data_IF_595786130124
#
_entry.id   IF_595786130124
#
_cell.length_a   1.000
_cell.length_b   1.000
_cell.length_c   1.000
_cell.angle_alpha   90.00
_cell.angle_beta   90.00
_cell.angle_gamma   90.00
#
_symmetry.space_group_name_H-M   'P 1'
#
loop_
_entity.id
_entity.type
_entity.pdbx_description
1 polymer ?
#
# COMPACT_ATOMS: atom_id res chain seq x y z
N UNK A 1 -22.93 21.07 27.75
CA UNK A 1 -23.82 20.07 27.82
C UNK A 1 -24.34 20.21 26.14
N UNK A 2 -23.36 20.25 24.96
CA UNK A 2 -23.91 20.45 23.58
C UNK A 2 -24.74 18.86 23.03
N UNK A 3 -25.85 18.98 22.64
CA UNK A 3 -26.82 17.82 22.66
C UNK A 3 -26.35 16.86 21.68
N UNK A 4 -25.74 15.36 21.94
CA UNK A 4 -25.45 14.54 21.32
C UNK A 4 -27.11 14.33 20.50
N UNK A 5 -27.90 14.96 20.79
CA UNK A 5 -29.87 14.65 20.86
C UNK A 5 -29.90 14.39 19.07
N UNK A 6 -29.23 14.59 18.12
CA UNK A 6 -29.32 14.96 16.76
C UNK A 6 -29.66 13.52 16.19
N UNK A 7 -28.34 12.73 16.29
CA UNK A 7 -28.35 11.28 15.70
C UNK A 7 -29.30 10.30 16.01
N UNK A 8 -30.63 10.86 17.24
CA UNK A 8 -31.55 9.54 17.89
C UNK A 8 -32.68 9.72 16.41
N UNK A 9 -32.77 10.61 15.74
CA UNK A 9 -34.10 10.73 14.66
C UNK A 9 -34.14 10.04 13.79
N UNK A 10 -33.22 8.67 13.19
CA UNK A 10 -32.85 7.94 12.61
C UNK A 10 -33.01 6.34 13.46
N UNK A 11 -34.19 5.31 13.17
CA UNK A 11 -34.31 4.15 13.49
C UNK A 11 -32.97 3.27 13.56
N UNK A 12 -32.76 2.87 14.70
CA UNK A 12 -31.15 2.13 14.26
C UNK A 12 -31.24 0.85 13.48
N UNK A 13 -32.16 0.28 13.32
CA UNK A 13 -32.34 -0.63 12.33
C UNK A 13 -32.18 -0.03 10.96
N UNK A 14 -32.76 1.05 10.65
CA UNK A 14 -32.53 1.79 8.92
C UNK A 14 -31.24 2.17 8.93
N UNK A 15 -30.66 2.36 9.87
CA UNK A 15 -28.70 2.76 9.70
C UNK A 15 -28.07 2.26 10.04
N UNK A 16 -28.35 0.87 10.32
CA UNK A 16 -27.33 -0.24 10.15
C UNK A 16 -27.59 -0.87 8.90
N UNK A 17 -28.72 -0.94 8.34
CA UNK A 17 -28.94 -1.43 7.09
C UNK A 17 -28.48 -1.07 5.84
N UNK A 18 -28.63 0.80 5.84
CA UNK A 18 -28.27 1.41 5.18
C UNK A 18 -26.50 1.63 5.34
N UNK A 19 -25.70 1.69 6.64
CA UNK A 19 -24.41 1.51 6.70
C UNK A 19 -23.64 0.19 6.35
N UNK A 20 -24.44 -1.17 6.31
CA UNK A 20 -24.22 -2.24 6.09
C UNK A 20 -24.44 -2.60 4.12
N UNK A 21 -25.30 -1.83 3.92
CA UNK A 21 -25.51 -1.48 2.25
C UNK A 21 -24.33 -0.93 1.56
N UNK A 22 -24.20 0.48 2.34
CA UNK A 22 -23.02 1.29 1.78
C UNK A 22 -21.61 -0.15 2.05
N UNK A 23 -21.45 -0.29 3.18
CA UNK A 23 -20.10 -0.98 3.08
C UNK A 23 -20.12 -2.20 1.84
N UNK A 24 -20.90 -3.18 2.04
CA UNK A 24 -21.08 -4.09 0.89
C UNK A 24 -20.67 -3.41 -0.66
N UNK A 25 -21.21 -2.36 -0.83
CA UNK A 25 -21.09 -1.35 -2.15
C UNK A 25 -19.73 -1.70 -2.51
N UNK A 26 -19.02 -0.57 -1.22
CA UNK A 26 -17.69 0.11 -1.23
C UNK A 26 -16.68 -1.50 -1.12
N UNK A 27 -17.06 -2.20 -0.47
CA UNK A 27 -16.36 -3.71 -0.88
C UNK A 27 -16.27 -4.14 -2.07
N UNK A 28 -17.34 -4.59 -2.89
CA UNK A 28 -17.53 -4.76 -4.02
C UNK A 28 -17.02 -3.90 -5.13
N UNK A 29 -17.23 -2.74 -4.96
CA UNK A 29 -16.10 -2.09 -5.80
C UNK A 29 -14.51 -2.41 -6.02
N UNK A 30 -14.27 -2.42 -5.02
CA UNK A 30 -12.70 -2.26 -3.91
C UNK A 30 -12.27 -3.77 -5.28
N UNK A 31 -12.89 -4.50 -4.51
CA UNK A 31 -12.93 -6.38 -5.28
C UNK A 31 -12.69 -6.07 -6.23
N UNK A 32 -13.73 -5.62 -7.16
CA UNK A 32 -13.50 -5.24 -8.64
C UNK A 32 -12.26 -4.59 -9.38
N UNK A 33 -11.82 -3.64 -8.29
CA UNK A 33 -10.53 -3.05 -8.81
C UNK A 33 -9.37 -3.86 -9.01
N UNK A 34 -9.37 -4.43 -7.47
CA UNK A 34 -8.40 -5.26 -6.98
C UNK A 34 -8.26 -6.56 -8.65
N UNK A 35 -8.87 -7.17 -8.69
CA UNK A 35 -9.07 -8.26 -9.46
C UNK A 35 -8.66 -7.63 -11.59
N UNK A 36 -9.27 -6.18 -11.36
CA UNK A 36 -8.94 -5.51 -12.66
C UNK A 36 -6.99 -5.86 -12.75
N UNK A 37 -6.55 -4.80 -11.45
CA UNK A 37 -5.22 -4.68 -11.00
C UNK A 37 -4.49 -6.19 -11.04
N UNK A 38 -4.78 -7.07 -10.96
CA UNK A 38 -4.42 -8.26 -10.62
C UNK A 38 -4.17 -8.94 -11.92
N UNK A 39 -5.56 -8.94 -12.79
CA UNK A 39 -5.23 -9.52 -14.03
C UNK A 39 -4.32 -9.04 -14.58
N UNK A 40 -3.95 -7.48 -14.91
CA UNK A 40 -3.17 -6.76 -15.99
C UNK A 40 -1.81 -7.41 -15.09
N UNK A 41 -1.66 -7.34 -14.31
CA UNK A 41 -0.09 -7.78 -13.32
C UNK A 41 0.46 -8.78 -13.94
N UNK A 42 -0.73 -10.09 -13.72
CA UNK A 42 -0.26 -11.77 -13.73
C UNK A 42 -0.33 -11.34 -15.60
N UNK A 43 -0.88 -10.68 -17.02
CA UNK A 43 -0.90 -10.52 -18.06
C UNK A 43 0.47 -10.24 -18.49
N UNK A 44 0.88 -9.01 -17.58
CA UNK A 44 2.47 -8.54 -17.66
C UNK A 44 3.88 -9.29 -17.04
N UNK A 45 3.55 -9.88 -16.43
CA UNK A 45 4.22 -10.51 -15.46
C UNK A 45 4.46 -12.21 -15.96
N UNK A 46 3.61 -12.50 -16.13
CA UNK A 46 3.68 -14.01 -17.19
C UNK A 46 3.33 -14.27 -18.06
N UNK A 47 2.57 -13.61 -18.77
CA UNK A 47 1.81 -13.58 -20.65
C UNK A 47 3.05 -13.72 -21.35
N UNK A 48 4.14 -13.00 -21.35
CA UNK A 48 5.44 -13.20 -22.19
C UNK A 48 5.80 -15.00 -21.95
N UNK A 49 6.44 -15.35 -20.60
CA UNK A 49 6.59 -16.69 -20.54
C UNK A 49 5.02 -17.68 -21.06
N UNK A 50 4.13 -17.94 -20.39
CA UNK A 50 3.07 -18.62 -20.68
C UNK A 50 1.53 -17.51 -20.96
N UNK A 51 1.28 -18.11 -22.48
CA UNK A 51 0.66 -17.29 -23.25
C UNK A 51 -0.58 -17.58 -22.65
N UNK A 52 -1.27 -18.53 -21.78
CA UNK A 52 -2.33 -18.51 -21.66
C UNK A 52 -2.86 -16.98 -20.74
N UNK A 53 -2.01 -16.42 -19.89
CA UNK A 53 -2.03 -15.35 -19.03
C UNK A 53 -2.44 -14.13 -19.30
N UNK A 54 -2.57 -14.29 -20.81
CA UNK A 54 -2.90 -13.00 -21.97
C UNK A 54 -4.41 -13.50 -22.09
N UNK A 55 -5.00 -14.39 -21.51
CA UNK A 55 -6.40 -14.54 -21.15
C UNK A 55 -6.96 -14.12 -20.54
N UNK A 56 -7.58 -12.73 -20.24
CA UNK A 56 -8.28 -12.36 -18.93
C UNK A 56 -8.99 -13.55 -18.01
N UNK A 57 -9.55 -14.41 -18.68
CA UNK A 57 -10.51 -15.13 -17.69
C UNK A 57 -9.61 -16.46 -16.73
N UNK A 58 -8.35 -16.67 -17.36
CA UNK A 58 -7.35 -17.74 -17.16
C UNK A 58 -6.67 -16.81 -15.75
N UNK A 59 -6.41 -15.50 -16.01
CA UNK A 59 -5.45 -14.67 -15.21
C UNK A 59 -6.92 -14.39 -14.05
N UNK A 60 -8.12 -13.97 -13.95
CA UNK A 60 -8.89 -14.06 -13.36
C UNK A 60 -9.22 -15.40 -12.33
N UNK A 61 -9.73 -16.07 -13.14
CA UNK A 61 -9.46 -17.80 -12.41
C UNK A 61 -8.14 -17.77 -11.52
N UNK A 62 -7.07 -17.83 -11.72
CA UNK A 62 -5.79 -18.04 -10.90
C UNK A 62 -5.50 -17.10 -9.83
N UNK A 63 -5.86 -15.64 -10.22
CA UNK A 63 -6.21 -15.33 -9.01
C UNK A 63 -6.86 -15.67 -7.71
N UNK A 64 -8.41 -15.89 -8.49
CA UNK A 64 -9.38 -15.84 -7.53
C UNK A 64 -8.96 -17.61 -7.03
N UNK A 65 -8.33 -18.51 -7.00
CA UNK A 65 -7.77 -19.88 -6.52
C UNK A 65 -6.63 -19.41 -5.97
N UNK A 66 -5.74 -18.28 -6.14
CA UNK A 66 -4.31 -18.30 -5.31
C UNK A 66 -4.93 -16.98 -3.90
N UNK A 67 -6.21 -16.64 -4.13
CA UNK A 67 -7.10 -15.88 -2.98
C UNK A 67 -7.05 -16.78 -2.17
N UNK A 68 -8.24 -17.78 -3.06
CA UNK A 68 -9.06 -18.59 -1.91
C UNK A 68 -7.95 -19.71 -1.15
N UNK A 69 -6.93 -20.09 -1.75
CA UNK A 69 -6.00 -20.78 -1.23
C UNK A 69 -5.07 -19.65 -0.22
N UNK A 70 -5.37 -19.05 -0.05
CA UNK A 70 -4.35 -17.82 0.60
C UNK A 70 -5.33 -18.10 2.25
N UNK A 71 -6.66 -18.02 1.39
CA UNK A 71 -8.02 -17.50 2.76
C UNK A 71 -7.68 -18.80 3.85
N UNK A 72 -8.41 -20.04 2.85
CA UNK A 72 -8.34 -21.35 3.52
C UNK A 72 -6.78 -21.77 4.41
N UNK A 73 -5.80 -21.86 4.04
CA UNK A 73 -4.10 -21.65 4.56
C UNK A 73 -4.07 -21.01 6.18
N UNK A 74 -5.68 -19.91 6.37
CA UNK A 74 -5.47 -19.06 7.59
C UNK A 74 -4.07 -17.94 7.24
N UNK A 75 -2.82 -18.08 6.55
CA UNK A 75 -1.91 -16.78 5.88
C UNK A 75 -2.37 -15.69 5.81
N UNK A 76 -3.75 -15.30 5.51
CA UNK A 76 -4.45 -13.51 5.35
C UNK A 76 -4.11 -12.83 6.41
N UNK A 77 -4.34 -13.29 8.02
CA UNK A 77 -4.08 -12.17 9.25
C UNK A 77 -2.82 -11.99 9.01
N UNK A 78 -1.58 -12.83 8.53
CA UNK A 78 -0.11 -12.01 8.22
C UNK A 78 -0.15 -10.80 7.52
N UNK A 79 -1.11 -11.18 5.91
CA UNK A 79 -0.87 -10.54 4.84
C UNK A 79 -1.77 -8.79 5.26
N UNK A 80 -2.75 -9.10 6.00
CA UNK A 80 -3.49 -7.97 6.52
C UNK A 80 -2.45 -6.81 7.30
N UNK A 81 -1.50 -7.29 7.94
CA UNK A 81 -0.74 -6.47 8.55
C UNK A 81 0.35 -5.93 7.81
N UNK A 82 0.97 -6.26 6.92
CA UNK A 82 1.90 -6.55 5.95
C UNK A 82 1.64 -5.46 4.60
N UNK A 83 -0.13 -5.63 4.31
CA UNK A 83 -0.86 -4.53 3.82
C UNK A 83 -1.12 -2.92 4.24
N UNK A 84 -1.25 -3.00 5.29
CA UNK A 84 -1.57 -1.72 6.04
C UNK A 84 0.01 -0.93 6.11
N UNK A 85 1.16 -1.63 6.12
CA UNK A 85 2.51 -0.72 6.21
C UNK A 85 2.70 -1.09 4.74
N UNK A 86 2.35 -1.43 3.44
CA UNK A 86 2.77 -1.23 2.39
C UNK A 86 2.49 -0.48 1.65
N UNK A 87 1.23 0.09 1.82
CA UNK A 87 0.11 1.27 1.65
C UNK A 87 0.73 2.22 2.17
N UNK A 88 0.55 2.46 3.99
CA UNK A 88 1.48 3.36 4.35
C UNK A 88 2.76 4.40 3.45
N UNK A 89 3.65 3.24 3.35
CA UNK A 89 5.28 3.01 2.93
C UNK A 89 4.88 4.19 1.22
N UNK A 90 3.60 3.56 0.26
CA UNK A 90 3.42 3.74 -0.54
C UNK A 90 2.85 5.57 -0.50
N UNK A 91 2.12 6.09 0.56
CA UNK A 91 1.80 7.37 0.97
C UNK A 91 3.09 7.99 0.86
N UNK A 92 3.85 7.84 2.22
CA UNK A 92 5.23 8.34 2.43
C UNK A 92 6.46 8.57 1.12
N UNK A 93 6.48 7.16 0.39
CA UNK A 93 7.07 7.37 -1.42
C UNK A 93 6.26 8.47 -1.95
N UNK A 94 5.37 8.43 -2.33
CA UNK A 94 4.26 9.34 -2.97
C UNK A 94 4.73 11.07 -2.49
N UNK A 95 4.66 10.96 -0.97
CA UNK A 95 5.13 12.16 -0.29
C UNK A 95 6.52 12.86 -0.37
N UNK A 96 7.35 11.52 -0.90
CA UNK A 96 8.85 12.10 -0.88
C UNK A 96 9.17 12.47 -2.84
N UNK A 97 8.55 11.67 -3.65
CA UNK A 97 8.15 12.40 -4.93
C UNK A 97 7.94 13.86 -4.55
N UNK A 98 6.30 14.35 -4.30
CA UNK A 98 6.62 15.06 -4.01
C UNK A 98 7.40 16.51 -3.55
N UNK A 99 7.83 16.15 -2.50
CA UNK A 99 8.52 16.94 -2.05
C UNK A 99 9.91 17.37 -2.67
N UNK A 100 10.97 15.99 -3.47
CA UNK A 100 11.70 16.70 -4.11
C UNK A 100 11.30 17.25 -5.36
N UNK A 101 10.00 17.43 -5.58
CA UNK A 101 9.61 18.40 -7.02
C UNK A 101 9.17 19.89 -6.46
N UNK A 102 8.48 19.88 -5.06
CA UNK A 102 8.48 21.02 -4.85
C UNK A 102 10.01 21.65 -4.64
N UNK A 103 10.76 20.57 -4.53
CA UNK A 103 11.97 21.33 -4.68
C UNK A 103 12.72 21.97 -5.67
N UNK A 104 12.49 21.43 -6.72
CA UNK A 104 13.03 21.44 -7.76
C UNK A 104 12.41 22.72 -9.29
N UNK A 105 10.92 22.87 -8.18
CA UNK A 105 10.40 23.99 -8.48
C UNK A 105 11.08 25.26 -8.08
N UNK A 106 11.65 24.94 -7.14
CA UNK A 106 12.04 26.33 -6.22
C UNK A 106 10.92 26.26 -4.98
N UNK A 107 9.93 26.02 -4.72
CA UNK A 107 8.71 25.98 -3.72
C UNK A 107 9.15 25.53 -2.61
N UNK A 108 8.80 25.71 -1.00
CA UNK A 108 9.04 25.56 -0.03
C UNK A 108 8.74 23.53 0.24
N UNK A 109 9.61 22.84 0.29
CA UNK A 109 9.66 20.94 0.58
C UNK A 109 9.35 21.00 1.81
N UNK A 110 8.97 21.91 2.55
CA UNK A 110 8.61 21.42 4.34
C UNK A 110 7.21 21.24 4.47
N UNK A 111 6.33 21.66 3.62
CA UNK A 111 4.85 20.99 3.77
C UNK A 111 4.74 19.73 3.23
N UNK A 112 5.44 19.10 2.25
CA UNK A 112 5.08 17.72 2.10
C UNK A 112 6.19 16.81 2.91
N UNK A 113 7.44 17.35 2.89
CA UNK A 113 9.12 16.84 3.77
C UNK A 113 8.59 16.55 4.87
N UNK A 114 7.91 17.34 6.09
CA UNK A 114 7.56 16.54 7.06
C UNK A 114 6.58 15.67 7.28
N UNK A 115 5.14 15.86 6.66
CA UNK A 115 4.35 14.42 6.95
C UNK A 115 5.02 13.03 6.14
N UNK A 116 5.82 13.17 5.25
CA UNK A 116 6.68 12.23 4.48
C UNK A 116 7.59 12.10 5.22
N UNK A 117 8.49 11.85 6.24
CA UNK A 117 9.25 11.66 6.94
C UNK A 117 8.54 11.63 8.44
N UNK A 118 7.87 11.91 8.66
CA UNK A 118 6.85 11.03 9.72
C UNK A 118 6.22 9.65 9.50
N UNK A 119 5.80 9.68 8.12
CA UNK A 119 4.70 8.70 7.55
C UNK A 119 6.32 7.82 7.10
N UNK A 120 7.28 7.81 6.42
CA UNK A 120 8.43 6.69 6.55
C UNK A 120 8.93 6.22 7.82
N UNK A 121 9.29 7.14 8.55
CA UNK A 121 9.96 6.62 9.92
C UNK A 121 9.25 5.53 10.69
N UNK A 122 7.86 6.32 10.48
CA UNK A 122 6.69 5.29 11.13
C UNK A 122 6.91 3.90 10.93
N UNK A 123 6.44 3.74 9.43
CA UNK A 123 5.72 2.82 8.72
C UNK A 123 7.39 1.90 8.88
N UNK A 124 8.77 1.93 8.45
CA UNK A 124 9.80 1.77 8.11
C UNK A 124 9.71 0.68 9.97
N UNK A 125 9.51 1.33 11.27
CA UNK A 125 9.54 0.94 11.97
C UNK A 125 8.52 -0.04 12.21
N UNK A 126 7.20 0.55 11.58
CA UNK A 126 5.91 -0.71 12.03
C UNK A 126 6.41 -1.90 11.41
N UNK A 127 7.33 -1.89 10.51
CA UNK A 127 7.58 -2.93 9.32
C UNK A 127 8.60 -4.06 10.26
N UNK A 128 9.45 -2.94 10.74
CA UNK A 128 10.82 -3.73 11.04
C UNK A 128 9.99 -4.62 12.43
N UNK A 129 9.18 -4.12 13.14
CA UNK A 129 8.30 -4.48 13.97
C UNK A 129 7.81 -5.68 13.93
N UNK A 130 7.10 -5.68 12.90
CA UNK A 130 6.30 -6.83 11.87
C UNK A 130 6.79 -8.12 11.82
N UNK A 131 8.03 -7.46 11.02
CA UNK A 131 8.84 -8.85 10.84
C UNK A 131 9.51 -9.65 11.59
N UNK A 132 9.89 -8.84 13.02
CA UNK A 132 10.66 -9.17 14.06
C UNK A 132 9.47 -10.19 14.67
N UNK A 133 8.39 -9.66 15.15
CA UNK A 133 7.40 -10.51 15.65
C UNK A 133 7.17 -11.94 14.94
N UNK A 134 6.90 -11.76 13.96
CA UNK A 134 6.83 -13.09 13.39
C UNK A 134 7.87 -13.85 13.46
N UNK A 135 8.90 -13.40 13.20
CA UNK A 135 10.09 -14.42 13.69
C UNK A 135 9.90 -14.94 14.76
N UNK A 136 9.91 -13.80 16.08
CA UNK A 136 9.78 -14.29 17.31
C UNK A 136 8.41 -15.44 17.52
N UNK A 137 7.75 -15.38 16.65
CA UNK A 137 6.39 -16.38 16.95
C UNK A 137 6.66 -17.71 16.65
N UNK A 138 7.87 -17.35 15.11
CA UNK A 138 7.82 -18.36 14.57
C UNK A 138 8.99 -19.48 15.52
N UNK A 139 9.81 -19.14 16.35
CA UNK A 139 10.33 -19.21 17.07
C UNK A 139 10.02 -19.92 18.48
N UNK A 140 9.23 -19.17 18.87
CA UNK A 140 8.92 -19.39 20.05
C UNK A 140 7.33 -20.80 20.31
N UNK A 141 6.58 -20.66 19.20
CA UNK A 141 5.69 -21.61 18.79
C UNK A 141 5.63 -23.17 18.25
N UNK A 142 6.51 -24.08 19.09
CA UNK A 142 6.57 -25.43 18.78
C UNK A 142 4.65 -25.70 18.52
N UNK A 143 4.95 -26.58 17.21
CA UNK A 143 3.32 -27.13 16.67
C UNK A 143 2.27 -26.22 15.85
N UNK A 144 2.79 -25.26 15.22
CA UNK A 144 2.44 -24.72 14.35
C UNK A 144 2.04 -25.79 12.95
N UNK A 145 1.09 -25.24 12.06
CA UNK A 145 0.81 -26.16 10.97
C UNK A 145 1.95 -25.35 9.69
N UNK A 146 2.46 -26.86 9.36
CA UNK A 146 3.62 -26.36 8.22
C UNK A 146 3.28 -25.27 7.13
N UNK A 147 1.92 -25.07 7.06
CA UNK A 147 1.48 -23.81 5.82
C UNK A 147 1.78 -22.96 6.54
N UNK A 148 1.53 -22.39 7.84
CA UNK A 148 1.52 -21.49 8.56
C UNK A 148 2.97 -20.68 9.28
N UNK A 149 4.04 -21.80 9.33
CA UNK A 149 5.10 -21.71 9.15
C UNK A 149 5.51 -20.90 7.33
N UNK A 150 5.51 -21.65 6.43
CA UNK A 150 5.26 -21.26 5.63
C UNK A 150 5.14 -19.43 4.90
N UNK A 151 3.58 -19.58 5.40
CA UNK A 151 3.30 -18.02 5.08
C UNK A 151 3.64 -16.97 6.21
N UNK A 152 4.27 -16.96 7.33
CA UNK A 152 4.84 -16.30 8.22
C UNK A 152 6.36 -16.12 7.67
N UNK A 153 7.28 -17.25 7.34
CA UNK A 153 8.73 -16.89 6.22
C UNK A 153 8.39 -15.94 5.13
N UNK A 154 7.17 -16.61 4.34
CA UNK A 154 7.08 -15.96 3.07
C UNK A 154 6.98 -14.08 3.51
N UNK A 155 5.94 -13.75 4.13
CA UNK A 155 5.86 -12.59 4.77
C UNK A 155 6.98 -11.73 5.59
N UNK A 156 7.95 -12.99 6.20
CA UNK A 156 9.26 -12.11 6.69
C UNK A 156 10.41 -11.24 5.08
N UNK A 157 9.89 -12.45 4.30
CA UNK A 157 10.43 -12.11 3.07
C UNK A 157 10.22 -10.79 2.19
N UNK A 158 9.07 -10.78 2.38
CA UNK A 158 7.93 -9.72 1.44
C UNK A 158 8.02 -8.24 2.54
N UNK A 159 8.44 -8.85 4.18
CA UNK A 159 8.78 -7.27 4.94
C UNK A 159 10.43 -6.84 4.82
N UNK A 160 10.96 -7.69 4.35
CA UNK A 160 12.74 -7.29 3.67
C UNK A 160 12.80 -6.75 2.71
N UNK A 161 12.18 -7.37 1.66
CA UNK A 161 12.48 -6.88 0.19
C UNK A 161 11.40 -4.98 0.71
N UNK A 162 10.69 -5.01 1.00
CA UNK A 162 9.90 -3.54 1.13
C UNK A 162 10.57 -2.54 1.60
N UNK A 163 11.31 -3.39 3.03
CA UNK A 163 12.73 -2.56 4.03
C UNK A 163 13.49 -1.81 2.69
N UNK A 164 13.79 -2.91 2.18
CA UNK A 164 15.05 -3.14 1.33
C UNK A 164 14.82 -1.87 0.31
N UNK A 165 14.04 -2.06 -0.63
CA UNK A 165 13.29 -1.46 -1.65
C UNK A 165 12.99 0.13 -0.93
N UNK A 166 12.26 0.58 0.22
CA UNK A 166 12.10 1.93 0.87
C UNK A 166 13.10 2.20 0.66
N UNK A 167 14.76 1.93 1.55
CA UNK A 167 15.77 2.42 1.49
C UNK A 167 16.51 2.64 0.70
N UNK A 168 16.30 2.02 -0.76
CA UNK A 168 17.16 2.01 -1.78
C UNK A 168 16.74 3.45 -2.50
N UNK A 169 14.87 3.56 -2.40
CA UNK A 169 14.24 4.67 -2.77
C UNK A 169 14.63 6.08 -1.69
N UNK A 170 14.74 6.03 -0.75
CA UNK A 170 15.38 6.71 0.33
C UNK A 170 16.53 7.53 -0.28
N UNK A 171 17.34 6.81 -0.36
CA UNK A 171 18.56 7.15 -1.29
C UNK A 171 18.77 7.42 -2.14
N UNK A 172 18.02 7.04 -3.19
CA UNK A 172 18.04 7.93 -4.80
C UNK A 172 17.24 9.15 -3.95
N UNK A 173 16.36 9.49 -3.69
CA UNK A 173 15.94 10.57 -3.30
C UNK A 173 16.87 11.75 -2.84
N UNK A 174 17.71 11.07 -1.86
CA UNK A 174 18.36 12.23 -1.00
C UNK A 174 19.73 12.35 -2.09
N UNK A 175 19.69 11.57 -2.93
CA UNK A 175 20.89 12.11 -4.09
C UNK A 175 20.38 12.94 -5.24
N UNK A 176 18.89 12.90 -5.09
CA UNK A 176 18.21 13.69 -5.75
C UNK A 176 18.16 15.10 -5.48
N UNK A 177 17.87 15.42 -4.27
CA UNK A 177 17.83 15.78 -3.09
C UNK A 177 19.27 17.18 -3.22
N UNK A 178 20.07 16.62 -2.92
CA UNK A 178 21.35 17.11 -2.79
C UNK A 178 21.90 17.56 -4.55
N UNK A 179 21.40 17.33 -5.89
CA UNK A 179 21.29 17.82 -7.13
C UNK A 179 20.77 19.31 -7.11
N UNK A 180 19.62 19.51 -6.53
CA UNK A 180 18.38 20.30 -6.87
C UNK A 180 19.21 21.22 -5.52
N UNK A 181 19.97 21.27 -4.91
CA UNK A 181 21.03 22.33 -3.79
C UNK A 181 21.25 23.69 -4.34
N UNK A 182 21.11 23.29 -5.65
CA UNK A 182 22.10 24.52 -6.19
C UNK A 182 21.22 24.77 -7.80
N UNK A 183 20.48 24.16 -8.00
CA UNK A 183 19.60 24.81 -9.18
C UNK A 183 19.04 25.69 -9.13
N UNK A 184 18.92 26.61 -9.84
CA UNK A 184 18.20 28.04 -10.07
C UNK A 184 16.89 27.43 -10.07
N UNK A 185 15.54 27.94 -9.61
CA UNK A 185 13.96 27.98 -10.03
C UNK A 185 13.93 27.81 -11.39
N UNK A 186 13.25 26.96 -11.78
CA UNK A 186 12.74 26.72 -13.61
C UNK A 186 12.01 27.89 -13.41
N UNK A 187 12.38 29.10 -14.47
CA UNK A 187 11.36 29.81 -14.83
C UNK A 187 10.17 29.31 -15.04
N UNK A 188 8.98 30.00 -14.12
CA UNK A 188 7.83 29.95 -14.34
C UNK A 188 7.22 30.00 -16.28
N UNK A 189 6.54 29.26 -17.00
CA UNK A 189 6.72 29.46 -18.49
C UNK A 189 5.90 30.75 -18.59
N UNK A 190 6.60 31.47 -19.04
CA UNK A 190 5.25 32.51 -19.99
C UNK A 190 3.90 32.73 -19.72
N UNK A 191 3.58 33.80 -19.24
CA UNK A 191 1.53 33.55 -19.59
C UNK A 191 0.98 33.09 -20.88
N UNK A 192 1.15 32.19 -21.59
CA UNK A 192 0.21 32.12 -22.58
C UNK A 192 -0.46 33.04 -22.96
N UNK A 193 -0.31 33.95 -24.23
CA UNK A 193 -0.81 35.19 -24.83
C UNK A 193 -2.46 34.70 -25.11
N UNK A 194 -3.21 35.66 -24.70
CA UNK A 194 -4.58 35.79 -24.22
C UNK A 194 -4.84 36.05 -25.36
N UNK A 195 -5.77 34.29 -26.09
CA UNK A 195 -6.14 35.05 -27.67
C UNK A 195 -7.80 35.33 -27.82
#
# INVERSE_FOLDING_TARGET
MIHVASFQTIPLAFGTALGFGAFVVIVLTVVQLVFRVMRVTLAEWLGDRWVGFKNQHIASVTGMVLSLALVLSGTWVYLWQLFGASNQLLAALSLLLVTVWLRSVGKNPAYAGIPMLFMYVTTMAATAVTAYNLFATIATRSGMATISVLGAWAMIAVAILLLGAAALIAWDAWQAWNRYRGAPAVPEPAPAPLR
#
